data_IF_092660303204
#
_entry.id   IF_092660303204
#
_cell.length_a   1.000
_cell.length_b   1.000
_cell.length_c   1.000
_cell.angle_alpha   90.00
_cell.angle_beta   90.00
_cell.angle_gamma   90.00
#
_symmetry.space_group_name_H-M   'P 1'
#
loop_
_entity.id
_entity.type
_entity.pdbx_description
1 polymer ?
#
# COMPACT_ATOMS: atom_id res chain seq x y z
N UNK A 1 31.82 -44.42 -23.42
CA UNK A 1 33.23 -43.65 -24.02
C UNK A 1 33.61 -41.99 -23.59
N UNK A 2 34.41 -42.59 -22.10
CA UNK A 2 36.38 -42.14 -23.05
C UNK A 2 36.53 -41.02 -23.47
N UNK A 3 37.08 -39.79 -23.58
CA UNK A 3 38.03 -39.55 -22.40
C UNK A 3 38.71 -38.18 -22.49
N UNK A 4 39.37 -37.92 -21.90
CA UNK A 4 39.94 -36.47 -20.81
C UNK A 4 40.19 -35.09 -21.62
N UNK A 5 41.12 -34.16 -20.48
CA UNK A 5 42.26 -33.51 -20.59
C UNK A 5 42.76 -32.96 -21.52
N UNK A 6 43.39 -31.96 -20.76
CA UNK A 6 43.95 -30.83 -21.38
C UNK A 6 44.36 -29.52 -20.32
N UNK A 7 44.69 -29.53 -19.35
CA UNK A 7 45.16 -28.33 -18.26
C UNK A 7 46.60 -28.14 -19.00
N UNK A 8 46.87 -26.73 -18.99
CA UNK A 8 48.55 -26.23 -18.97
C UNK A 8 48.64 -25.26 -18.22
N UNK A 9 49.54 -25.37 -17.23
CA UNK A 9 50.39 -24.20 -15.91
C UNK A 9 50.93 -23.38 -16.92
N UNK A 10 51.26 -22.05 -16.76
CA UNK A 10 52.61 -21.78 -16.89
C UNK A 10 52.82 -20.48 -15.97
N UNK A 11 54.24 -20.71 -15.24
CA UNK A 11 54.55 -20.03 -14.36
C UNK A 11 55.76 -18.61 -14.87
N UNK A 12 56.37 -18.24 -13.58
CA UNK A 12 56.34 -16.87 -13.57
C UNK A 12 58.10 -15.81 -14.13
N UNK A 13 57.89 -15.07 -14.31
CA UNK A 13 59.71 -14.45 -14.29
C UNK A 13 59.47 -13.50 -12.94
N UNK A 14 60.43 -13.27 -12.25
CA UNK A 14 60.81 -12.37 -11.84
C UNK A 14 61.99 -11.55 -12.22
N UNK A 15 62.02 -10.52 -12.25
CA UNK A 15 63.19 -9.50 -12.15
C UNK A 15 63.22 -8.05 -11.00
N UNK A 16 64.12 -8.38 -10.28
CA UNK A 16 65.23 -7.62 -9.24
C UNK A 16 65.48 -6.83 -10.02
N UNK A 17 65.80 -5.48 -9.58
CA UNK A 17 67.22 -4.70 -10.03
C UNK A 17 66.91 -4.24 -8.40
N UNK A 18 68.21 -3.79 -8.22
CA UNK A 18 68.59 -2.84 -7.08
C UNK A 18 69.70 -1.96 -7.28
N UNK A 19 69.84 -0.78 -6.57
CA UNK A 19 70.91 0.26 -6.80
C UNK A 19 69.98 1.74 -7.09
N UNK A 20 70.55 2.81 -6.59
CA UNK A 20 71.31 3.38 -5.45
C UNK A 20 71.30 4.98 -5.15
N UNK A 21 72.28 5.07 -3.81
CA UNK A 21 72.65 5.99 -3.02
C UNK A 21 72.45 7.48 -3.45
N UNK A 22 72.04 8.56 -2.51
CA UNK A 22 72.47 9.59 -2.36
C UNK A 22 72.35 11.16 -3.11
N UNK A 23 71.86 11.53 -2.29
CA UNK A 23 72.45 12.74 -2.00
C UNK A 23 71.40 13.90 -1.10
N UNK A 24 71.47 14.47 -0.07
CA UNK A 24 71.33 15.91 0.61
C UNK A 24 70.34 16.72 0.29
N UNK A 25 69.77 17.11 1.31
CA UNK A 25 68.65 18.17 1.80
C UNK A 25 69.49 19.73 1.68
N UNK A 26 68.38 20.40 1.68
CA UNK A 26 68.45 21.31 2.10
C UNK A 26 67.52 21.87 2.88
N UNK A 27 67.73 22.97 4.24
CA UNK A 27 66.28 23.25 4.77
C UNK A 27 66.08 24.57 4.47
N UNK A 28 64.79 24.74 4.34
CA UNK A 28 64.15 25.83 4.24
C UNK A 28 63.15 25.78 5.33
N UNK A 29 62.85 26.07 6.32
CA UNK A 29 61.47 26.39 6.66
C UNK A 29 60.65 27.84 6.66
N UNK A 30 59.23 27.15 6.13
CA UNK A 30 58.59 28.53 6.22
C UNK A 30 57.61 27.61 6.94
N UNK A 31 56.53 28.13 8.16
CA UNK A 31 55.07 27.73 8.33
C UNK A 31 54.32 28.70 7.78
N UNK A 32 53.93 27.65 6.61
CA UNK A 32 52.48 28.41 5.66
C UNK A 32 51.91 27.21 6.40
N UNK A 33 50.83 28.07 7.56
CA UNK A 33 49.75 27.35 7.48
C UNK A 33 48.44 27.42 6.88
N UNK A 34 48.10 25.89 5.91
CA UNK A 34 47.54 25.79 4.86
C UNK A 34 46.58 25.22 5.80
N UNK A 35 45.13 26.05 6.28
CA UNK A 35 44.08 25.86 6.73
C UNK A 35 43.50 24.64 5.84
N UNK A 36 43.35 24.07 5.67
CA UNK A 36 42.30 23.01 4.75
C UNK A 36 40.94 23.09 5.81
N UNK A 37 40.57 23.73 4.73
CA UNK A 37 38.96 23.96 5.26
C UNK A 37 38.76 22.91 4.25
N UNK A 38 38.63 21.84 4.87
CA UNK A 38 37.65 20.35 4.76
C UNK A 38 35.92 20.89 5.01
N UNK A 39 35.56 21.16 3.78
CA UNK A 39 34.39 21.46 3.29
C UNK A 39 33.64 19.96 3.86
N UNK A 40 33.27 19.34 4.88
CA UNK A 40 32.13 18.37 4.74
C UNK A 40 30.72 18.90 4.21
N UNK A 41 30.84 18.76 3.00
CA UNK A 41 29.45 18.37 2.45
C UNK A 41 28.85 17.10 3.23
N UNK A 42 28.34 17.37 4.15
CA UNK A 42 27.28 16.60 4.71
C UNK A 42 26.09 16.77 3.66
N UNK A 43 25.91 15.28 2.65
CA UNK A 43 25.37 15.47 1.57
C UNK A 43 23.99 14.81 2.88
N UNK A 44 23.09 15.70 3.40
CA UNK A 44 21.63 14.91 3.87
C UNK A 44 21.16 14.00 2.81
N UNK A 45 21.59 12.80 3.19
CA UNK A 45 20.66 11.76 2.57
C UNK A 45 19.27 11.75 3.10
N UNK A 46 18.91 12.52 2.35
CA UNK A 46 17.18 12.87 2.32
C UNK A 46 16.48 11.18 2.92
N UNK A 47 16.48 11.11 4.11
CA UNK A 47 15.39 9.76 4.54
C UNK A 47 14.42 10.06 4.15
N UNK A 48 13.85 9.28 2.81
CA UNK A 48 12.82 9.07 2.66
C UNK A 48 11.92 8.68 3.75
N UNK A 49 10.97 9.87 3.46
CA UNK A 49 9.93 10.11 5.33
C UNK A 49 8.90 8.40 4.40
N UNK A 50 8.61 7.64 4.89
CA UNK A 50 7.81 6.83 5.26
C UNK A 50 5.93 7.26 4.43
N UNK A 51 5.77 6.82 3.25
CA UNK A 51 4.07 7.29 2.95
C UNK A 51 3.79 7.71 3.69
N UNK A 52 3.04 8.75 3.88
CA UNK A 52 1.57 8.58 4.76
C UNK A 52 0.57 8.26 4.40
N UNK A 53 0.56 7.06 5.66
CA UNK A 53 -0.18 6.33 5.66
C UNK A 53 -1.99 6.27 6.00
N UNK A 54 -3.20 5.96 5.18
CA UNK A 54 -4.41 6.48 5.06
C UNK A 54 -4.76 6.33 6.74
N UNK A 55 -4.17 5.18 7.48
CA UNK A 55 -4.24 4.74 9.12
C UNK A 55 -3.66 5.58 10.06
N UNK A 56 -2.78 6.53 9.45
CA UNK A 56 -2.02 7.26 10.47
C UNK A 56 -2.57 8.77 10.36
N UNK A 57 -3.35 9.12 9.39
CA UNK A 57 -4.46 10.26 9.83
C UNK A 57 -5.13 10.76 10.53
N UNK A 58 -4.67 11.92 11.06
CA UNK A 58 -5.72 12.31 12.14
C UNK A 58 -6.97 12.91 11.33
N UNK A 59 -8.00 12.53 12.44
CA UNK A 59 -9.46 12.70 12.12
C UNK A 59 -9.79 13.80 13.29
N UNK A 60 -10.93 14.55 12.96
CA UNK A 60 -10.67 15.48 11.39
C UNK A 60 -8.98 16.16 10.84
N UNK A 61 -9.07 16.20 9.84
CA UNK A 61 -8.09 17.00 8.94
C UNK A 61 -8.91 17.43 7.67
N UNK A 62 -8.63 18.90 8.07
CA UNK A 62 -9.01 19.13 6.78
C UNK A 62 -8.68 19.17 5.26
N UNK A 63 -9.16 19.25 4.40
CA UNK A 63 -8.66 18.65 2.68
C UNK A 63 -7.98 19.20 2.27
N UNK A 64 -7.54 20.84 2.59
CA UNK A 64 -5.87 21.49 2.35
C UNK A 64 -4.66 21.05 2.92
N UNK A 65 -4.89 20.28 4.28
CA UNK A 65 -3.71 19.47 4.97
C UNK A 65 -2.95 18.18 4.09
N UNK A 66 -4.28 17.52 3.60
CA UNK A 66 -3.71 16.11 2.59
C UNK A 66 -2.54 16.73 1.82
N UNK A 67 -2.08 15.35 2.00
CA UNK A 67 -0.59 15.51 1.01
C UNK A 67 -0.78 14.84 -0.52
N UNK A 68 -1.38 16.27 -1.12
CA UNK A 68 -1.73 16.12 -2.41
C UNK A 68 -0.39 15.43 -3.27
N UNK A 69 0.75 15.63 -3.22
CA UNK A 69 1.89 14.67 -3.52
C UNK A 69 2.37 13.55 -3.89
N UNK A 70 1.36 13.11 -2.36
CA UNK A 70 1.75 11.72 -2.60
C UNK A 70 0.21 10.80 -2.60
N UNK A 71 -1.10 11.61 -2.21
CA UNK A 71 -2.65 11.02 -2.91
C UNK A 71 -2.95 11.63 -3.84
N UNK A 72 -2.71 10.98 -4.73
CA UNK A 72 -2.95 10.97 -6.46
C UNK A 72 -4.47 10.94 -7.11
N UNK A 73 -4.59 11.50 -8.24
CA UNK A 73 -5.97 11.02 -8.84
C UNK A 73 -7.28 11.11 -8.25
N UNK A 74 -7.57 11.96 -7.38
CA UNK A 74 -8.98 11.88 -6.41
C UNK A 74 -9.83 12.04 -7.52
N UNK A 75 -10.74 11.34 -6.93
CA UNK A 75 -11.77 11.27 -7.67
C UNK A 75 -13.54 10.61 -6.84
N UNK A 76 -14.27 11.27 -7.15
CA UNK A 76 -15.59 10.54 -6.08
C UNK A 76 -15.58 9.07 -5.91
N UNK A 77 -16.07 8.65 -4.58
CA UNK A 77 -15.85 6.93 -4.46
C UNK A 77 -17.15 6.46 -4.72
N UNK A 78 -16.96 5.40 -5.13
CA UNK A 78 -18.41 4.39 -5.16
C UNK A 78 -18.51 3.32 -4.05
N UNK A 79 -18.14 3.23 -3.27
CA UNK A 79 -18.20 2.67 -1.99
C UNK A 79 -17.07 0.81 -2.09
N UNK A 80 -15.83 1.32 -2.71
CA UNK A 80 -15.51 0.54 -3.25
C UNK A 80 -15.34 -0.16 -4.66
N UNK A 81 -16.30 0.30 -5.23
CA UNK A 81 -16.47 -0.02 -6.66
C UNK A 81 -14.73 0.97 -7.44
N UNK A 82 -15.13 1.00 -7.96
CA UNK A 82 -14.43 1.56 -9.55
C UNK A 82 -14.63 2.95 -9.50
N UNK A 83 -13.55 4.17 -9.78
CA UNK A 83 -14.02 5.47 -8.93
C UNK A 83 -14.39 5.74 -10.06
N UNK A 84 -15.07 6.84 -9.49
CA UNK A 84 -16.27 7.31 -10.64
C UNK A 84 -15.77 9.03 -11.08
N UNK A 85 -16.40 9.78 -10.98
CA UNK A 85 -15.88 11.19 -11.51
C UNK A 85 -14.43 11.44 -10.91
N UNK A 86 -13.76 12.05 -12.01
CA UNK A 86 -12.32 12.74 -11.69
C UNK A 86 -12.36 13.88 -11.11
N UNK A 87 -12.26 14.87 -9.91
CA UNK A 87 -12.50 15.92 -9.38
C UNK A 87 -11.37 16.62 -9.77
N UNK A 88 -9.77 15.69 -9.45
CA UNK A 88 -8.65 16.56 -10.36
C UNK A 88 -7.88 17.44 -8.80
N UNK A 89 -8.61 17.65 -7.65
CA UNK A 89 -7.88 18.16 -6.11
C UNK A 89 -8.80 17.37 -5.38
N UNK A 90 -8.40 17.29 -3.78
CA UNK A 90 -9.86 17.15 -2.72
C UNK A 90 -10.60 18.22 -2.37
N UNK A 91 -9.92 19.43 -2.91
CA UNK A 91 -10.84 20.58 -2.62
C UNK A 91 -12.43 20.75 -3.01
N UNK A 92 -11.80 20.13 -4.30
CA UNK A 92 -13.10 19.98 -5.20
C UNK A 92 -14.33 18.81 -4.69
N UNK A 93 -13.94 18.32 -3.42
CA UNK A 93 -14.80 17.10 -2.80
C UNK A 93 -16.77 17.45 -3.27
N UNK A 94 -16.74 18.13 -3.26
CA UNK A 94 -18.20 19.07 -3.15
C UNK A 94 -19.08 18.35 -4.67
N UNK A 95 -18.19 18.39 -5.59
CA UNK A 95 -18.26 17.42 -6.98
C UNK A 95 -19.03 15.94 -6.53
N UNK A 96 -18.71 15.39 -5.40
CA UNK A 96 -19.45 13.56 -5.32
C UNK A 96 -20.54 13.98 -4.51
N UNK A 97 -21.16 12.99 -5.04
CA UNK A 97 -22.34 12.91 -4.42
C UNK A 97 -22.81 12.78 -2.79
N UNK A 98 -23.30 13.36 -1.84
CA UNK A 98 -23.33 13.08 -0.73
C UNK A 98 -24.18 11.47 -0.43
N UNK A 99 -23.31 10.82 0.51
CA UNK A 99 -24.15 9.89 1.20
C UNK A 99 -25.26 10.00 2.29
N UNK A 100 -25.91 9.23 2.28
CA UNK A 100 -27.15 9.22 3.32
C UNK A 100 -26.74 10.00 5.02
N UNK A 101 -25.47 9.59 5.51
CA UNK A 101 -24.61 10.04 6.38
C UNK A 101 -24.35 11.73 6.26
N UNK A 102 -24.56 12.24 4.90
CA UNK A 102 -23.52 13.73 4.58
C UNK A 102 -22.59 13.68 4.13
N UNK A 103 -21.98 12.92 4.35
CA UNK A 103 -20.30 12.74 4.12
C UNK A 103 -19.98 12.38 2.29
N UNK A 104 -19.44 12.73 2.14
CA UNK A 104 -19.08 12.66 0.29
C UNK A 104 -17.79 11.78 0.47
N UNK A 105 -17.83 10.55 -0.34
CA UNK A 105 -16.46 9.70 -0.54
C UNK A 105 -15.17 10.20 -2.03
N UNK A 106 -14.86 10.26 -1.16
CA UNK A 106 -13.03 11.04 -2.19
C UNK A 106 -12.50 9.38 -2.59
N UNK A 107 -12.53 8.70 -3.21
CA UNK A 107 -11.50 7.56 -4.17
C UNK A 107 -9.88 8.55 -4.06
N UNK A 108 -9.02 7.87 -3.90
CA UNK A 108 -7.27 8.30 -4.11
C UNK A 108 -6.66 6.94 -4.30
N UNK A 109 -5.75 7.57 -4.63
CA UNK A 109 -4.32 6.15 -4.81
C UNK A 109 -3.09 6.67 -4.42
N UNK A 110 -2.26 6.39 -3.94
CA UNK A 110 -0.87 6.63 -3.29
C UNK A 110 -0.18 6.90 -5.29
N UNK A 111 0.79 7.45 -4.88
CA UNK A 111 1.97 8.18 -5.63
C UNK A 111 3.01 6.58 -5.63
N UNK A 112 2.45 5.67 -7.32
CA UNK A 112 3.05 4.79 -7.40
C UNK A 112 4.86 4.92 -7.74
N UNK A 113 5.40 5.90 -8.04
CA UNK A 113 6.45 6.12 -8.61
C UNK A 113 7.93 5.37 -8.09
N UNK A 114 7.86 5.43 -6.78
CA UNK A 114 8.92 4.70 -5.95
C UNK A 114 8.72 3.34 -5.79
N UNK A 115 7.41 2.71 -5.81
CA UNK A 115 7.64 1.08 -5.53
C UNK A 115 7.56 0.78 -7.04
N UNK A 116 7.54 1.41 -8.25
CA UNK A 116 7.75 1.08 -9.37
C UNK A 116 9.33 1.52 -9.77
N UNK A 117 10.22 1.98 -9.08
CA UNK A 117 11.23 2.22 -9.10
C UNK A 117 12.36 1.18 -8.13
N UNK A 118 11.53 0.65 -7.17
CA UNK A 118 12.15 0.01 -6.48
C UNK A 118 12.31 -1.26 -6.67
N UNK A 119 10.73 -1.92 -7.40
CA UNK A 119 10.40 -2.95 -7.96
C UNK A 119 11.92 -3.24 -9.06
N UNK A 120 11.71 -2.46 -10.11
CA UNK A 120 12.74 -2.33 -11.05
C UNK A 120 14.29 -2.78 -10.71
N UNK A 121 14.32 -1.94 -9.54
CA UNK A 121 15.54 -2.31 -8.66
C UNK A 121 15.81 -3.48 -8.52
N UNK A 122 14.80 -4.62 -7.90
CA UNK A 122 14.44 -5.61 -6.93
C UNK A 122 15.04 -5.07 -5.76
N UNK A 123 14.76 -4.42 -5.11
CA UNK A 123 14.99 -3.71 -3.66
C UNK A 123 13.67 -4.49 -2.75
N UNK A 124 13.44 -5.56 -2.20
CA UNK A 124 12.67 -5.61 -1.40
C UNK A 124 11.89 -4.84 -0.15
N UNK A 125 13.32 -4.19 -0.08
CA UNK A 125 12.94 -3.32 1.48
C UNK A 125 12.32 -1.91 1.15
N UNK A 126 12.77 -1.40 -0.15
CA UNK A 126 12.18 -0.11 -0.69
C UNK A 126 10.63 -0.21 -1.40
N UNK A 127 10.70 -1.32 -1.26
CA UNK A 127 9.00 -2.23 -1.71
C UNK A 127 8.15 -2.04 -0.79
N UNK A 128 8.87 -2.58 0.39
CA UNK A 128 8.08 -2.73 1.98
C UNK A 128 8.19 -1.35 2.23
N UNK A 129 8.78 0.01 1.62
CA UNK A 129 8.66 0.89 2.27
C UNK A 129 7.39 2.05 1.84
N UNK A 130 7.12 1.36 0.55
CA UNK A 130 6.84 2.20 -0.60
C UNK A 130 5.30 1.75 -1.20
N UNK A 131 5.20 0.37 -0.59
CA UNK A 131 3.90 -0.21 -0.97
C UNK A 131 2.55 0.11 -0.15
N UNK A 132 1.89 1.13 -0.40
CA UNK A 132 1.09 2.08 0.46
C UNK A 132 -0.58 1.19 0.00
N UNK A 133 -0.51 0.38 -0.93
CA UNK A 133 -1.36 0.30 -1.48
C UNK A 133 -2.08 -1.19 -1.72
N UNK A 134 -1.73 -1.63 -0.66
CA UNK A 134 -1.36 -3.43 -0.42
C UNK A 134 -1.23 -3.65 1.42
N UNK A 135 -2.08 -4.58 1.81
CA UNK A 135 -2.90 -5.19 2.92
C UNK A 135 -2.52 -6.67 2.85
N UNK A 136 -1.39 -7.25 3.68
CA UNK A 136 -1.54 -8.01 3.32
C UNK A 136 -0.86 -9.37 2.40
N UNK A 137 -0.39 -8.40 1.64
CA UNK A 137 -0.13 -8.67 -0.25
C UNK A 137 -1.47 -8.33 -0.80
N UNK A 138 -2.34 -8.02 -0.37
CA UNK A 138 -3.98 -7.74 -0.77
C UNK A 138 -3.88 -6.39 -0.78
N UNK A 139 -4.23 -5.84 -2.67
CA UNK A 139 -4.59 -4.94 -3.18
C UNK A 139 -5.74 -4.17 -2.64
N UNK A 140 -5.78 -3.15 -2.09
CA UNK A 140 -6.43 -2.10 -1.71
C UNK A 140 -6.91 -1.28 -2.63
N UNK A 141 -8.35 -0.81 -2.28
CA UNK A 141 -8.28 0.78 -2.46
C UNK A 141 -9.22 1.91 -1.58
N UNK A 142 -8.68 2.87 -1.44
CA UNK A 142 -8.49 3.90 -0.66
C UNK A 142 -9.63 5.13 -0.89
N UNK A 143 -10.29 5.37 0.01
CA UNK A 143 -11.06 6.64 0.37
C UNK A 143 -11.40 7.27 1.40
N UNK A 144 -11.37 8.45 1.31
CA UNK A 144 -11.76 9.90 2.00
C UNK A 144 -12.88 9.87 2.51
N UNK A 145 -13.65 10.30 3.98
CA UNK A 145 -15.15 10.46 4.21
C UNK A 145 -14.89 11.96 4.04
N UNK A 146 -15.66 12.95 3.67
CA UNK A 146 -15.64 14.15 4.00
C UNK A 146 -16.81 14.91 4.04
N UNK A 147 -16.75 15.93 5.12
CA UNK A 147 -18.16 16.34 5.71
C UNK A 147 -18.26 17.78 4.56
N UNK A 148 -19.39 18.53 4.94
CA UNK A 148 -19.64 20.18 4.05
C UNK A 148 -18.81 20.73 4.67
N UNK A 149 -18.18 20.89 5.53
CA UNK A 149 -16.83 21.94 6.10
C UNK A 149 -15.67 21.52 5.56
N UNK A 150 -15.38 20.22 4.55
CA UNK A 150 -13.74 20.47 4.08
C UNK A 150 -13.14 19.40 5.24
N UNK A 151 -14.15 18.96 6.16
CA UNK A 151 -13.02 17.90 6.87
C UNK A 151 -13.05 16.55 6.82
N UNK A 152 -12.08 15.71 6.57
CA UNK A 152 -11.84 14.34 6.71
C UNK A 152 -12.44 13.80 8.06
N UNK A 153 -13.32 13.15 7.84
CA UNK A 153 -14.20 12.96 9.16
C UNK A 153 -14.18 11.41 8.82
N UNK A 154 -13.28 10.83 7.91
CA UNK A 154 -13.18 9.28 8.26
C UNK A 154 -12.50 9.21 6.82
N UNK A 155 -12.45 7.20 6.52
CA UNK A 155 -11.49 6.90 5.41
C UNK A 155 -12.39 5.43 5.40
N UNK A 156 -12.12 5.10 3.86
CA UNK A 156 -12.56 3.24 3.94
C UNK A 156 -10.98 2.85 2.72
N UNK A 157 -11.07 1.95 3.40
CA UNK A 157 -10.27 0.60 2.74
C UNK A 157 -10.78 -0.43 2.54
N UNK A 158 -10.97 -0.98 0.78
CA UNK A 158 -11.76 -2.22 0.54
C UNK A 158 -10.50 -2.83 -0.33
N UNK A 159 -10.68 -4.31 -0.07
CA UNK A 159 -9.55 -4.78 -0.97
C UNK A 159 -10.30 -4.88 -2.48
N UNK A 160 -9.09 -4.57 -3.58
CA UNK A 160 -9.65 -4.05 -4.78
C UNK A 160 -9.96 -5.67 -5.54
N UNK A 161 -11.63 -5.48 -6.01
CA UNK A 161 -12.35 -5.96 -6.93
C UNK A 161 -11.52 -6.52 -8.24
N UNK A 162 -11.09 -5.66 -8.77
CA UNK A 162 -10.10 -5.83 -9.89
C UNK A 162 -8.59 -6.49 -9.70
N UNK A 163 -8.12 -6.74 -8.20
CA UNK A 163 -6.72 -7.52 -8.32
C UNK A 163 -7.01 -8.64 -8.95
N UNK A 164 -6.02 -9.59 -9.78
CA UNK A 164 -6.21 -10.91 -10.04
C UNK A 164 -6.77 -12.27 -9.49
N UNK A 165 -7.54 -13.14 -9.92
CA UNK A 165 -8.48 -13.92 -9.21
C UNK A 165 -8.06 -14.64 -7.72
N UNK A 166 -6.25 -14.89 -8.11
CA UNK A 166 -6.05 -15.73 -7.15
C UNK A 166 -6.06 -15.38 -5.70
N UNK A 167 -5.04 -13.85 -5.50
CA UNK A 167 -5.69 -12.71 -4.71
C UNK A 167 -6.68 -12.61 -4.49
N UNK A 168 -7.62 -12.40 -5.01
CA UNK A 168 -8.95 -11.92 -4.78
C UNK A 168 -9.56 -13.08 -4.05
N UNK A 169 -9.52 -14.70 -4.12
CA UNK A 169 -9.98 -15.55 -3.82
C UNK A 169 -9.65 -15.59 -1.91
N UNK A 170 -8.69 -15.40 -1.64
CA UNK A 170 -8.28 -14.79 -0.45
C UNK A 170 -8.32 -13.33 0.42
N UNK A 171 -8.99 -12.24 -0.55
CA UNK A 171 -8.87 -11.15 0.07
C UNK A 171 -10.18 -11.10 1.44
N UNK A 172 -11.00 -12.22 1.09
CA UNK A 172 -11.96 -12.08 2.79
C UNK A 172 -11.04 -11.96 4.20
N UNK A 173 -9.85 -12.55 4.08
CA UNK A 173 -8.91 -12.77 5.05
C UNK A 173 -7.82 -11.14 5.71
N UNK A 174 -8.17 -10.70 4.88
CA UNK A 174 -7.81 -8.86 5.27
C UNK A 174 -8.92 -8.38 6.57
N UNK A 175 -9.71 -8.79 6.69
CA UNK A 175 -10.39 -8.31 7.53
C UNK A 175 -10.04 -8.39 9.16
N UNK A 176 -8.81 -9.49 9.05
CA UNK A 176 -8.00 -9.59 10.69
C UNK A 176 -7.15 -8.91 10.94
N UNK A 177 -6.43 -8.14 10.16
CA UNK A 177 -5.73 -7.45 9.69
C UNK A 177 -5.99 -6.24 10.12
N UNK A 178 -7.32 -5.49 9.75
CA UNK A 178 -8.05 -4.36 9.89
C UNK A 178 -8.61 -4.29 11.54
N UNK A 179 -9.26 -5.79 11.94
CA UNK A 179 -9.83 -6.06 13.24
C UNK A 179 -8.27 -5.56 13.93
N UNK A 180 -6.93 -6.62 13.73
CA UNK A 180 -5.81 -6.43 14.74
C UNK A 180 -5.29 -4.90 14.72
N UNK A 181 -5.41 -3.69 14.00
CA UNK A 181 -4.90 -2.85 14.07
C UNK A 181 -5.46 -1.60 14.84
N UNK A 182 -6.85 -1.95 14.99
CA UNK A 182 -7.61 -1.32 16.01
C UNK A 182 -7.46 -2.30 17.43
N UNK A 183 -6.57 -3.37 17.76
CA UNK A 183 -7.08 -4.47 19.12
C UNK A 183 -7.87 -5.12 18.54
N UNK A 184 -7.48 -6.89 19.15
CA UNK A 184 -7.69 -8.02 18.61
C UNK A 184 -9.20 -7.74 19.33
N UNK A 185 -9.31 -6.99 20.65
CA UNK A 185 -10.63 -7.12 21.49
C UNK A 185 -11.70 -6.20 21.47
N UNK A 186 -12.98 -6.16 21.93
CA UNK A 186 -13.90 -5.46 21.89
C UNK A 186 -14.49 -5.66 20.62
N UNK A 187 -14.50 -5.95 19.96
CA UNK A 187 -15.19 -6.20 17.99
C UNK A 187 -16.65 -6.61 18.86
N UNK A 188 -17.61 -6.35 17.99
CA UNK A 188 -19.36 -6.94 18.11
C UNK A 188 -19.38 -7.32 17.02
N UNK A 189 -19.76 -8.84 16.38
CA UNK A 189 -19.23 -9.54 15.31
C UNK A 189 -20.87 -10.07 15.17
N UNK A 190 -21.31 -9.96 13.90
CA UNK A 190 -22.61 -10.64 13.74
C UNK A 190 -22.43 -10.96 12.45
N UNK A 191 -22.78 -12.72 12.29
CA UNK A 191 -23.01 -13.02 10.74
C UNK A 191 -24.28 -13.26 10.17
N UNK A 192 -23.90 -12.84 8.63
CA UNK A 192 -25.37 -12.68 7.93
C UNK A 192 -25.69 -14.53 7.46
N UNK A 193 -26.16 -15.01 7.91
CA UNK A 193 -27.01 -16.23 6.98
C UNK A 193 -27.19 -16.35 5.69
N UNK A 194 -26.67 -17.37 4.70
CA UNK A 194 -26.56 -17.10 3.38
C UNK A 194 -27.87 -16.89 2.89
N UNK A 195 -28.19 -15.74 1.93
CA UNK A 195 -29.73 -15.46 0.98
C UNK A 195 -29.00 -16.91 -0.07
N UNK A 196 -30.56 -16.86 -0.68
CA UNK A 196 -31.05 -18.03 -1.81
C UNK A 196 -29.91 -18.04 -2.29
N UNK A 197 -29.35 -19.26 -2.97
CA UNK A 197 -28.11 -19.33 -3.90
C UNK A 197 -26.95 -19.38 -3.64
N UNK A 198 -26.40 -18.39 -2.50
CA UNK A 198 -25.33 -18.41 -1.91
C UNK A 198 -24.71 -19.51 -1.30
N UNK A 199 -23.21 -20.35 -1.67
CA UNK A 199 -23.05 -21.26 -0.85
C UNK A 199 -21.36 -20.87 -0.65
N UNK A 200 -20.75 -22.07 0.22
CA UNK A 200 -19.86 -22.19 0.69
C UNK A 200 -18.46 -22.23 -0.89
N UNK A 201 -17.45 -21.44 -0.24
CA UNK A 201 -16.36 -22.22 -1.24
C UNK A 201 -15.08 -23.02 -0.21
N UNK A 202 -14.97 -24.03 -1.14
CA UNK A 202 -14.79 -24.92 -0.31
C UNK A 202 -14.46 -25.74 1.23
N UNK A 203 -16.39 -25.51 1.25
CA UNK A 203 -16.94 -25.41 2.82
C UNK A 203 -16.07 -24.30 3.38
N UNK A 204 -16.43 -23.03 2.95
CA UNK A 204 -15.87 -22.01 4.12
C UNK A 204 -16.89 -20.80 3.18
N UNK A 205 -17.56 -20.09 4.41
CA UNK A 205 -19.18 -19.32 4.07
C UNK A 205 -18.18 -18.33 5.00
N UNK A 206 -18.66 -16.99 4.20
CA UNK A 206 -18.11 -15.94 5.31
C UNK A 206 -18.90 -14.94 4.94
N UNK A 207 -19.64 -14.20 5.76
CA UNK A 207 -20.73 -13.15 5.52
C UNK A 207 -20.52 -12.32 7.03
N UNK A 208 -19.59 -11.59 7.44
CA UNK A 208 -19.50 -11.12 8.73
C UNK A 208 -19.69 -9.46 8.75
N UNK A 209 -20.01 -9.17 9.67
CA UNK A 209 -19.79 -7.66 10.06
C UNK A 209 -19.38 -7.34 11.46
N UNK A 210 -18.37 -7.23 11.64
CA UNK A 210 -18.01 -6.63 12.71
C UNK A 210 -17.94 -4.70 13.45
N UNK A 211 -18.25 -4.74 14.54
CA UNK A 211 -18.21 -3.02 14.85
C UNK A 211 -17.08 -2.68 15.65
N UNK A 212 -16.71 -1.96 16.22
CA UNK A 212 -16.34 -1.36 17.39
C UNK A 212 -16.19 0.12 17.69
N UNK A 213 -16.11 0.50 19.06
CA UNK A 213 -16.31 2.19 18.96
C UNK A 213 -15.09 2.01 19.83
N UNK A 214 -13.79 3.09 19.61
CA UNK A 214 -12.83 3.06 20.46
C UNK A 214 -11.91 4.73 19.97
N UNK A 215 -11.74 5.48 20.96
CA UNK A 215 -11.09 6.64 20.90
C UNK A 215 -11.87 7.43 19.95
N UNK A 216 -13.18 7.69 20.48
CA UNK A 216 -13.80 8.91 19.44
C UNK A 216 -14.55 8.40 18.06
N UNK A 217 -13.62 6.79 17.61
CA UNK A 217 -14.20 6.57 16.46
C UNK A 217 -15.16 5.38 16.70
N UNK A 218 -16.11 5.18 15.63
CA UNK A 218 -16.75 4.19 14.86
C UNK A 218 -15.92 3.53 13.97
N UNK A 219 -15.44 2.30 14.07
CA UNK A 219 -14.94 1.15 13.42
C UNK A 219 -16.25 0.31 12.52
N UNK A 220 -15.71 -0.14 11.88
CA UNK A 220 -16.83 -1.14 10.59
C UNK A 220 -15.89 -1.78 9.70
N UNK A 221 -15.92 -3.53 10.19
CA UNK A 221 -15.07 -4.40 8.85
C UNK A 221 -15.73 -5.05 8.79
N UNK A 222 -16.37 -5.45 7.22
CA UNK A 222 -16.78 -6.16 7.06
C UNK A 222 -16.25 -7.29 6.10
N UNK A 223 -15.95 -8.80 5.89
CA UNK A 223 -15.14 -9.82 5.71
C UNK A 223 -16.64 -10.71 4.63
N UNK A 224 -16.30 -11.41 3.30
CA UNK A 224 -17.38 -11.79 2.60
C UNK A 224 -16.45 -12.92 2.02
N UNK A 225 -17.09 -14.02 1.85
CA UNK A 225 -16.51 -15.07 1.22
C UNK A 225 -17.57 -16.15 0.96
N UNK A 226 -17.98 -16.24 -0.45
CA UNK A 226 -19.07 -16.92 -0.96
C UNK A 226 -19.14 -17.16 -2.06
N UNK A 227 -19.72 -18.35 -2.97
CA UNK A 227 -20.44 -18.07 -3.97
C UNK A 227 -21.40 -17.16 -4.15
N UNK A 228 -21.69 -16.41 -5.19
CA UNK A 228 -23.11 -15.52 -5.76
C UNK A 228 -23.81 -16.78 -6.70
N UNK A 229 -25.32 -16.10 -5.92
CA UNK A 229 -26.18 -16.66 -6.95
C UNK A 229 -26.09 -16.49 -8.71
N UNK A 230 -26.34 -17.48 -9.04
CA UNK A 230 -26.67 -17.99 -10.75
C UNK A 230 -26.39 -16.91 -12.00
N UNK A 231 -24.80 -16.95 -12.02
CA UNK A 231 -24.22 -16.37 -13.39
C UNK A 231 -22.86 -16.97 -13.22
N UNK A 232 -23.32 -18.85 -13.69
CA UNK A 232 -22.15 -19.26 -14.80
C UNK A 232 -21.99 -18.80 -15.94
N UNK A 233 -20.75 -17.86 -15.68
CA UNK A 233 -19.91 -17.53 -17.51
C UNK A 233 -19.46 -18.71 -17.99
N UNK A 234 -19.79 -18.90 -19.25
CA UNK A 234 -19.07 -20.25 -20.21
C UNK A 234 -17.71 -19.84 -20.44
N UNK A 235 -16.97 -20.53 -19.91
CA UNK A 235 -15.89 -20.13 -20.45
C UNK A 235 -15.32 -20.20 -22.12
N UNK A 236 -14.88 -18.99 -22.64
CA UNK A 236 -15.48 -18.93 -24.12
C UNK A 236 -14.48 -20.03 -24.50
N UNK A 237 -13.42 -20.81 -24.13
CA UNK A 237 -12.76 -22.00 -24.92
C UNK A 237 -13.23 -23.28 -24.83
N UNK A 238 -14.17 -23.63 -23.58
CA UNK A 238 -14.21 -25.03 -23.28
C UNK A 238 -15.91 -24.67 -23.30
N UNK A 239 -16.37 -23.78 -23.34
CA UNK A 239 -18.23 -24.16 -23.26
C UNK A 239 -18.67 -24.51 -21.92
N UNK A 240 -17.71 -24.71 -21.16
CA UNK A 240 -18.18 -25.34 -19.84
C UNK A 240 -18.73 -23.87 -18.43
N UNK A 241 -19.23 -24.08 -18.04
CA UNK A 241 -19.42 -23.39 -16.80
C UNK A 241 -18.16 -23.03 -16.31
N UNK A 242 -18.05 -21.54 -16.07
CA UNK A 242 -16.80 -21.65 -15.36
C UNK A 242 -17.04 -20.78 -13.66
N UNK A 243 -17.19 -21.83 -12.80
CA UNK A 243 -17.29 -21.26 -11.43
C UNK A 243 -16.88 -19.71 -10.25
N UNK A 244 -17.12 -19.05 -11.72
CA UNK A 244 -15.74 -17.43 -11.19
C UNK A 244 -16.76 -16.81 -10.37
N UNK A 245 -18.40 -16.54 -10.15
CA UNK A 245 -18.69 -16.02 -9.36
C UNK A 245 -18.76 -16.11 -8.18
N UNK A 246 -17.88 -15.56 -7.33
CA UNK A 246 -18.04 -15.39 -5.74
C UNK A 246 -17.15 -14.07 -5.22
N UNK A 247 -17.86 -13.60 -4.17
CA UNK A 247 -17.78 -12.75 -3.27
C UNK A 247 -16.57 -13.27 -2.65
N UNK A 248 -15.33 -12.48 -2.72
CA UNK A 248 -14.28 -12.36 -1.58
C UNK A 248 -13.80 -11.41 -1.46
N UNK A 249 -14.06 -10.23 -0.53
CA UNK A 249 -13.75 -8.64 0.00
C UNK A 249 -13.52 -8.70 1.88
N UNK A 250 -12.53 -7.62 2.02
CA UNK A 250 -13.00 -6.98 2.99
C UNK A 250 -12.58 -5.93 3.14
N UNK A 251 -13.61 -5.11 3.79
CA UNK A 251 -13.84 -3.39 3.80
C UNK A 251 -13.26 -3.23 5.49
N UNK A 252 -12.63 -1.78 5.69
CA UNK A 252 -12.79 -1.49 6.79
C UNK A 252 -13.46 0.11 6.32
N UNK A 253 -14.12 -0.14 7.50
CA UNK A 253 -14.89 1.88 7.57
C UNK A 253 -14.37 2.35 8.86
N UNK A 254 -13.98 3.78 9.04
CA UNK A 254 -13.17 4.43 10.13
C UNK A 254 -14.14 5.84 9.98
N UNK A 255 -14.77 6.21 10.87
CA UNK A 255 -15.52 7.22 11.09
C UNK A 255 -15.53 8.03 12.68
N UNK A 256 -15.35 9.35 12.58
CA UNK A 256 -15.88 10.02 13.96
C UNK A 256 -17.26 9.62 14.24
N UNK A 257 -17.11 9.25 15.91
CA UNK A 257 -18.29 9.27 15.82
C UNK A 257 -19.47 10.47 16.12
N UNK A 258 -18.74 11.54 16.01
CA UNK A 258 -19.61 12.79 16.11
C UNK A 258 -19.97 13.39 14.66
N UNK A 259 -19.36 12.75 13.97
CA UNK A 259 -20.23 13.04 12.62
C UNK A 259 -20.79 11.89 11.97
N UNK A 260 -21.31 10.86 13.12
CA UNK A 260 -22.34 9.78 12.70
C UNK A 260 -24.09 10.69 13.33
N UNK A 261 -24.03 11.59 13.77
CA UNK A 261 -25.12 12.11 14.30
C UNK A 261 -25.59 13.28 14.12
N UNK A 262 -24.64 14.16 12.68
CA UNK A 262 -25.53 15.37 12.18
C UNK A 262 -26.64 14.86 11.26
#
# INVERSE_FOLDING_TARGET
MRGPLGARASRPLHRRRKGGRDARAPRFAHPAALAVVALFLVAAASAQQPLPRIWDLQLPSPVGDLPEEEFVDPACGTNGGPPGLAIGSFERFERCRPEASGLRETWFRYDDEWELIARAARDPDAIARNNAMVVLGQPVTLSLLIDRAGLVQGYRIFTDPRADEELRAQAYGVAIAFKARFGTDGWSCNDTPAAEGETPILGIFVKERCEKAADGLALTVESRHYYKPGQAMLDPNTGLPTVNQFESSARLQVIRVEALGK
#
